data_IF_211348847419
#
_entry.id   IF_211348847419
#
_cell.length_a   1.000
_cell.length_b   1.000
_cell.length_c   1.000
_cell.angle_alpha   90.00
_cell.angle_beta   90.00
_cell.angle_gamma   90.00
#
_symmetry.space_group_name_H-M   'P 1'
#
loop_
_entity.id
_entity.type
_entity.pdbx_description
1 polymer ?
#
# COMPACT_ATOMS: atom_id res chain seq x y z
N UNK A 1 22.20 -8.37 -65.82
CA UNK A 1 21.29 -9.44 -65.16
C UNK A 1 22.12 -10.77 -63.63
N UNK A 2 23.67 -10.61 -63.68
CA UNK A 2 23.84 -11.73 -62.66
C UNK A 2 23.66 -11.08 -61.01
N UNK A 3 23.63 -10.02 -61.14
CA UNK A 3 23.35 -9.49 -59.56
C UNK A 3 22.08 -9.16 -59.03
N UNK A 4 20.69 -9.65 -60.11
CA UNK A 4 19.41 -9.38 -59.59
C UNK A 4 19.38 -11.18 -59.08
N UNK A 5 19.89 -11.77 -59.51
CA UNK A 5 19.73 -13.01 -58.98
C UNK A 5 20.23 -13.52 -57.58
N UNK A 6 21.37 -12.34 -57.48
CA UNK A 6 22.45 -12.46 -55.90
C UNK A 6 21.29 -12.03 -54.92
N UNK A 7 20.65 -10.76 -55.21
CA UNK A 7 19.78 -9.89 -54.34
C UNK A 7 18.45 -10.58 -53.75
N UNK A 8 17.95 -11.46 -54.51
CA UNK A 8 16.75 -12.31 -54.41
C UNK A 8 17.50 -13.64 -53.60
N UNK A 9 18.63 -14.51 -53.93
CA UNK A 9 18.65 -15.55 -52.67
C UNK A 9 19.08 -14.58 -51.12
N UNK A 10 19.58 -13.32 -51.51
CA UNK A 10 20.09 -12.68 -49.86
C UNK A 10 18.87 -12.32 -48.98
N UNK A 11 17.27 -11.71 -49.64
CA UNK A 11 16.41 -12.10 -49.54
C UNK A 11 15.87 -12.75 -49.00
N UNK A 12 15.32 -14.23 -49.33
CA UNK A 12 15.16 -15.81 -48.82
C UNK A 12 15.93 -16.17 -47.78
N UNK A 13 17.40 -15.77 -47.65
CA UNK A 13 18.36 -16.10 -46.25
C UNK A 13 17.78 -15.55 -45.33
N UNK A 14 17.14 -13.80 -45.28
CA UNK A 14 16.73 -13.11 -44.09
C UNK A 14 15.55 -13.14 -43.89
N UNK A 15 14.78 -13.74 -44.81
CA UNK A 15 13.24 -14.17 -43.85
C UNK A 15 13.08 -15.72 -43.21
N UNK A 16 13.94 -16.13 -42.97
CA UNK A 16 14.44 -17.29 -41.74
C UNK A 16 14.48 -16.97 -40.42
N UNK A 17 14.59 -15.66 -40.55
CA UNK A 17 15.05 -15.38 -38.82
C UNK A 17 13.82 -14.91 -38.03
N UNK A 18 12.89 -14.60 -38.74
CA UNK A 18 11.47 -14.42 -37.76
C UNK A 18 10.44 -15.37 -37.35
N UNK A 19 11.02 -16.26 -36.93
CA UNK A 19 10.01 -17.10 -36.39
C UNK A 19 10.73 -17.38 -35.03
N UNK A 20 10.76 -15.96 -34.33
CA UNK A 20 10.29 -16.15 -33.04
C UNK A 20 9.31 -16.76 -32.49
N UNK A 21 8.53 -18.44 -32.12
CA UNK A 21 7.70 -18.19 -31.65
C UNK A 21 7.95 -17.82 -30.28
N UNK A 22 7.21 -16.68 -29.86
CA UNK A 22 6.93 -16.16 -28.33
C UNK A 22 6.17 -17.62 -27.97
N UNK A 23 6.54 -18.22 -27.07
CA UNK A 23 5.95 -19.92 -25.85
C UNK A 23 5.25 -18.61 -25.06
N UNK A 24 4.52 -18.64 -25.55
CA UNK A 24 3.19 -18.62 -24.38
C UNK A 24 3.59 -19.62 -23.17
N UNK A 25 3.93 -19.22 -22.16
CA UNK A 25 3.80 -20.43 -21.35
C UNK A 25 2.70 -20.72 -20.55
N UNK A 26 2.63 -21.33 -20.94
CA UNK A 26 0.82 -22.43 -20.49
C UNK A 26 1.36 -22.45 -19.06
N UNK A 27 0.97 -21.56 -18.34
CA UNK A 27 0.78 -21.80 -16.68
C UNK A 27 0.20 -22.44 -16.60
N UNK A 28 0.32 -24.01 -16.50
CA UNK A 28 -0.96 -25.06 -16.42
C UNK A 28 -1.50 -24.71 -14.93
N UNK A 29 -2.57 -23.82 -14.72
CA UNK A 29 -3.51 -23.60 -13.73
C UNK A 29 -3.90 -24.90 -13.02
N UNK A 30 -3.49 -26.14 -13.47
CA UNK A 30 -4.07 -27.42 -12.73
C UNK A 30 -3.05 -28.18 -12.11
N UNK A 31 -2.17 -27.39 -11.70
CA UNK A 31 -1.10 -28.06 -11.02
C UNK A 31 -1.50 -27.45 -9.31
N UNK A 32 -1.91 -28.99 -8.50
CA UNK A 32 -1.57 -29.13 -7.01
C UNK A 32 -1.87 -27.73 -6.05
N UNK A 33 -0.10 -27.56 -6.45
CA UNK A 33 0.53 -26.80 -5.98
C UNK A 33 0.21 -25.27 -6.49
N UNK A 34 0.42 -24.89 -7.50
CA UNK A 34 -0.15 -23.79 -7.80
C UNK A 34 -1.51 -23.31 -7.30
N UNK A 35 -2.58 -23.50 -7.34
CA UNK A 35 -3.89 -23.69 -6.80
C UNK A 35 -3.55 -23.41 -5.24
N UNK A 36 -2.67 -23.86 -4.65
CA UNK A 36 -2.65 -24.03 -3.05
C UNK A 36 -2.06 -22.29 -2.94
N UNK A 37 -0.64 -22.68 -3.81
CA UNK A 37 -0.05 -20.97 -3.11
C UNK A 37 -0.99 -19.72 -3.86
N UNK A 38 -1.76 -19.91 -4.51
CA UNK A 38 -2.78 -18.37 -4.62
C UNK A 38 -3.64 -18.67 -3.74
N UNK A 39 -3.98 -19.60 -3.01
CA UNK A 39 -5.38 -19.61 -1.81
C UNK A 39 -4.42 -19.49 -0.70
N UNK A 40 -3.22 -20.15 -0.38
CA UNK A 40 -2.62 -19.23 0.75
C UNK A 40 -1.90 -17.81 0.60
N UNK A 41 -1.63 -17.67 -0.75
CA UNK A 41 -1.74 -15.54 -1.34
C UNK A 41 -2.59 -15.11 -0.98
N UNK A 42 -3.72 -15.46 -1.52
CA UNK A 42 -4.72 -14.88 -1.00
C UNK A 42 -5.50 -14.77 0.69
N UNK A 43 -5.63 -15.30 1.03
CA UNK A 43 -5.68 -15.77 2.69
C UNK A 43 -4.80 -15.10 3.18
N UNK A 44 -3.35 -14.55 3.31
CA UNK A 44 -2.72 -13.84 3.54
C UNK A 44 -3.00 -12.49 3.09
N UNK A 45 -3.02 -12.13 2.27
CA UNK A 45 -3.60 -10.82 1.26
C UNK A 45 -4.54 -10.41 2.35
N UNK A 46 -6.15 -11.40 2.23
CA UNK A 46 -7.40 -11.04 3.51
C UNK A 46 -7.06 -10.49 4.42
N UNK A 47 -5.93 -11.44 5.28
CA UNK A 47 -5.70 -11.36 6.62
C UNK A 47 -5.36 -9.96 6.86
N UNK A 48 -3.88 -9.59 6.06
CA UNK A 48 -3.22 -8.26 6.00
C UNK A 48 -4.22 -7.09 6.07
N UNK A 49 -5.05 -7.04 5.00
CA UNK A 49 -6.17 -6.07 4.80
C UNK A 49 -7.21 -6.20 5.78
N UNK A 50 -7.60 -6.93 6.38
CA UNK A 50 -8.57 -6.77 7.80
C UNK A 50 -7.95 -6.23 8.73
N UNK A 51 -6.89 -6.23 9.01
CA UNK A 51 -6.36 -6.21 10.10
C UNK A 51 -5.15 -5.00 9.73
N UNK A 52 -5.44 -4.29 8.56
CA UNK A 52 -4.79 -2.71 8.28
C UNK A 52 -6.12 -1.86 8.95
N UNK A 53 -5.75 -0.64 9.35
CA UNK A 53 -5.81 0.52 9.49
C UNK A 53 -5.42 1.84 9.61
N UNK A 54 -6.04 2.63 8.96
CA UNK A 54 -5.30 4.06 8.92
C UNK A 54 -5.63 5.23 10.20
N UNK A 55 -5.00 5.71 10.99
CA UNK A 55 -5.19 6.93 11.99
C UNK A 55 -4.37 8.04 11.59
N UNK A 56 -4.46 9.37 12.57
CA UNK A 56 -4.00 10.81 12.17
C UNK A 56 -3.25 10.81 13.35
N UNK A 57 -1.90 10.85 13.15
CA UNK A 57 -1.26 11.50 14.10
C UNK A 57 -0.85 13.12 14.30
N UNK A 58 -2.03 13.56 15.61
CA UNK A 58 -1.95 15.15 15.71
C UNK A 58 -0.82 15.29 16.35
N UNK A 59 0.28 14.58 17.10
CA UNK A 59 1.12 15.21 17.98
C UNK A 59 2.51 14.20 17.93
N UNK A 60 3.76 14.73 18.23
CA UNK A 60 4.80 14.45 18.33
C UNK A 60 5.88 15.25 19.18
N UNK A 61 6.08 14.28 21.00
CA UNK A 61 6.93 15.30 21.09
C UNK A 61 7.50 15.02 22.59
N UNK A 62 7.90 16.08 23.65
CA UNK A 62 7.07 15.18 25.14
C UNK A 62 5.90 15.22 25.62
N UNK A 63 6.06 14.19 27.16
CA UNK A 63 5.09 13.72 27.81
C UNK A 63 4.59 14.96 28.02
N UNK A 64 5.07 15.90 28.60
CA UNK A 64 3.80 16.85 29.22
C UNK A 64 2.93 17.83 28.04
N UNK A 65 3.64 18.24 26.75
CA UNK A 65 2.73 18.43 25.67
C UNK A 65 2.04 17.43 25.05
N UNK A 66 2.07 15.94 24.53
CA UNK A 66 1.14 15.43 24.14
C UNK A 66 0.11 14.83 25.48
N UNK A 67 0.54 14.99 26.31
CA UNK A 67 -0.48 14.48 27.85
C UNK A 67 -1.79 15.99 27.65
N UNK A 68 -0.88 16.92 27.76
CA UNK A 68 -2.12 18.57 27.53
C UNK A 68 -2.45 17.89 25.99
N UNK A 69 -2.37 18.09 25.04
CA UNK A 69 -2.83 18.02 23.38
C UNK A 69 -4.19 16.74 23.59
N UNK A 70 -3.56 15.53 24.26
CA UNK A 70 -3.97 14.35 23.91
C UNK A 70 -5.80 14.63 25.02
N UNK A 71 -5.68 15.30 25.97
CA UNK A 71 -6.38 15.53 26.99
C UNK A 71 -7.19 16.45 26.44
N UNK A 72 -7.48 17.73 25.80
CA UNK A 72 -7.61 18.61 25.35
C UNK A 72 -8.71 17.92 24.33
N UNK A 73 -8.18 17.41 23.17
CA UNK A 73 -8.53 16.32 22.25
C UNK A 73 -9.86 15.45 22.98
N UNK A 74 -9.36 14.52 23.98
CA UNK A 74 -10.42 14.06 24.54
C UNK A 74 -11.81 14.68 24.81
N UNK A 75 -11.30 15.88 25.69
CA UNK A 75 -12.78 16.78 25.82
C UNK A 75 -13.73 17.10 25.35
N UNK A 76 -12.77 18.19 24.13
CA UNK A 76 -13.87 18.56 22.27
C UNK A 76 -14.27 17.46 21.67
N UNK A 77 -13.64 16.28 21.71
CA UNK A 77 -14.30 15.28 21.22
C UNK A 77 -14.46 13.60 21.16
N UNK A 78 -15.37 13.64 22.12
CA UNK A 78 -15.48 12.25 23.31
C UNK A 78 -15.77 11.20 22.16
N UNK A 79 -16.37 11.51 20.90
CA UNK A 79 -17.12 9.67 20.14
C UNK A 79 -15.75 9.73 19.18
N UNK A 80 -14.32 10.03 19.34
CA UNK A 80 -13.15 10.02 18.78
C UNK A 80 -12.39 9.22 19.37
N UNK A 81 -11.91 7.92 18.82
CA UNK A 81 -10.58 6.94 19.45
C UNK A 81 -9.53 7.89 19.42
N UNK A 82 -8.88 8.26 20.53
CA UNK A 82 -7.57 8.63 21.09
C UNK A 82 -6.66 8.12 22.06
N UNK A 83 -5.49 8.26 21.73
CA UNK A 83 -4.65 7.39 22.15
C UNK A 83 -3.44 8.34 22.38
N UNK A 84 -2.45 8.41 23.56
CA UNK A 84 -0.74 8.48 23.50
C UNK A 84 -0.31 7.32 23.98
N UNK A 85 0.55 7.63 23.27
CA UNK A 85 1.59 6.05 22.93
C UNK A 85 2.71 6.73 23.01
N UNK A 86 3.61 6.11 23.38
CA UNK A 86 5.18 6.55 23.47
C UNK A 86 6.27 5.42 22.90
N UNK A 87 6.65 5.72 22.08
CA UNK A 87 7.05 5.50 20.86
C UNK A 87 8.60 5.95 21.18
N UNK A 88 9.64 4.52 21.69
CA UNK A 88 11.31 5.41 22.19
C UNK A 88 11.68 6.44 20.73
N UNK A 89 12.06 8.10 20.89
CA UNK A 89 12.33 8.46 22.17
C UNK A 89 10.69 8.89 22.78
N UNK A 90 9.98 9.44 22.07
CA UNK A 90 9.26 10.65 22.30
C UNK A 90 7.49 9.90 22.27
N UNK A 91 6.84 10.74 22.70
CA UNK A 91 5.21 10.25 22.72
C UNK A 91 4.82 10.94 21.65
N UNK A 92 3.88 10.63 21.19
CA UNK A 92 2.75 10.65 20.02
C UNK A 92 1.16 10.40 20.62
N UNK A 93 0.06 11.31 19.67
CA UNK A 93 -1.19 12.05 20.19
C UNK A 93 -1.70 11.06 18.77
N UNK A 94 -2.45 9.78 19.00
CA UNK A 94 -2.93 9.26 17.67
C UNK A 94 -4.43 9.74 17.89
N UNK A 95 -5.24 9.52 16.93
CA UNK A 95 -6.53 10.05 16.72
C UNK A 95 -7.48 9.11 15.53
N UNK A 96 -8.82 8.74 15.75
CA UNK A 96 -9.46 7.92 14.36
C UNK A 96 -9.03 6.65 14.57
N UNK A 97 -9.96 5.86 14.08
CA UNK A 97 -9.34 4.53 13.57
C UNK A 97 -10.50 4.47 12.10
N UNK A 98 -9.43 4.14 10.77
CA UNK A 98 -10.30 4.33 9.69
C UNK A 98 -9.84 3.02 9.21
N UNK A 99 -10.88 2.25 8.43
CA UNK A 99 -10.52 1.28 7.43
C UNK A 99 -10.16 1.39 6.23
N UNK A 100 -10.62 2.42 5.68
CA UNK A 100 -10.36 3.43 4.41
C UNK A 100 -9.67 4.76 4.70
N UNK A 101 -8.52 5.14 3.58
CA UNK A 101 -7.69 5.87 3.29
C UNK A 101 -8.40 7.24 3.35
N UNK A 102 -9.84 7.16 2.22
CA UNK A 102 -10.37 8.06 2.02
C UNK A 102 -11.13 8.97 2.97
N UNK A 103 -11.70 8.34 4.16
CA UNK A 103 -12.36 8.91 5.21
C UNK A 103 -11.16 9.29 5.96
N UNK A 104 -9.97 8.72 6.43
CA UNK A 104 -9.32 8.88 7.26
C UNK A 104 -8.50 10.43 6.74
N UNK A 105 -8.83 11.08 5.35
CA UNK A 105 -8.00 11.80 4.38
C UNK A 105 -9.49 12.99 4.85
N UNK A 106 -10.49 13.29 5.03
CA UNK A 106 -11.54 13.51 4.73
C UNK A 106 -11.57 14.60 6.28
N UNK A 107 -11.28 13.21 7.43
CA UNK A 107 -10.68 13.58 8.90
C UNK A 107 -9.57 14.26 8.97
N UNK A 108 -8.64 14.19 8.31
CA UNK A 108 -7.11 14.97 8.37
C UNK A 108 -7.52 16.40 8.13
N UNK A 109 -8.39 16.83 7.23
CA UNK A 109 -8.80 17.65 6.57
C UNK A 109 -9.18 18.97 7.59
N UNK A 110 -10.22 18.23 8.13
CA UNK A 110 -10.97 19.00 9.61
C UNK A 110 -9.94 19.29 10.58
N UNK A 111 -9.22 18.12 10.77
CA UNK A 111 -8.10 18.42 11.97
C UNK A 111 -7.02 19.25 11.67
N UNK A 112 -6.40 19.29 10.82
CA UNK A 112 -5.33 20.10 10.25
C UNK A 112 -5.43 21.80 10.25
N UNK A 113 -6.74 21.90 10.57
CA UNK A 113 -7.34 23.27 10.72
C UNK A 113 -6.92 24.15 12.47
N UNK A 114 -6.89 22.97 13.05
CA UNK A 114 -6.44 22.95 14.65
C UNK A 114 -5.28 22.35 14.86
N UNK A 115 -4.59 21.20 14.19
CA UNK A 115 -3.53 20.81 14.35
C UNK A 115 -2.65 20.64 12.99
N UNK A 116 -2.11 21.50 12.48
CA UNK A 116 -1.58 21.68 11.05
C UNK A 116 -0.49 20.81 10.61
N UNK A 117 0.10 20.25 11.94
CA UNK A 117 1.21 19.19 11.53
C UNK A 117 0.61 17.59 11.32
N UNK A 118 -0.62 17.76 11.40
CA UNK A 118 -1.21 15.94 11.47
C UNK A 118 -1.17 15.89 10.18
N UNK A 119 -1.15 14.28 9.86
CA UNK A 119 -0.52 13.35 9.41
C UNK A 119 -1.42 12.13 9.37
N UNK A 120 -1.42 11.11 8.22
CA UNK A 120 -1.94 10.22 8.39
C UNK A 120 -1.32 8.79 8.39
N UNK A 121 -1.06 7.96 9.32
CA UNK A 121 -0.62 6.44 9.69
C UNK A 121 -1.43 5.49 9.14
N UNK A 122 -0.35 4.60 8.10
CA UNK A 122 -1.42 2.97 8.01
C UNK A 122 -0.75 2.27 9.12
N UNK A 123 -1.43 1.61 9.98
CA UNK A 123 -1.32 0.75 11.19
C UNK A 123 -1.44 -0.54 10.67
N UNK A 124 -1.17 -1.75 11.08
CA UNK A 124 -1.35 -3.25 10.54
C UNK A 124 -1.35 -3.27 12.23
N UNK A 125 -2.50 -4.80 12.89
CA UNK A 125 -2.34 -5.23 14.16
C UNK A 125 -1.44 -6.64 13.47
N UNK A 126 -0.60 -6.69 14.31
CA UNK A 126 0.60 -7.27 14.65
C UNK A 126 -0.04 -9.03 14.73
#
# INVERSE_FOLDING_TARGET
MKNFKFSIVICMLLSSFWNTSAQDEDVNYNDTLTKKFFQIKKDFSKKTFESTYYTIQIFYGSLNEADSIYNDFKENYQDVKSELIFETPNYKVRIGEYKDINFASQSLEKIRRIYPGSFIIKLSDL
#
